data_IF_280014391744
#
_entry.id   IF_280014391744
#
_cell.length_a   1.000
_cell.length_b   1.000
_cell.length_c   1.000
_cell.angle_alpha   90.00
_cell.angle_beta   90.00
_cell.angle_gamma   90.00
#
_symmetry.space_group_name_H-M   'P 1'
#
loop_
_entity.id
_entity.type
_entity.pdbx_description
1 polymer ?
#
# COMPACT_ATOMS: atom_id res chain seq x y z
N UNK A 1 75.73 -31.17 -54.49
CA UNK A 1 74.56 -30.30 -54.66
C UNK A 1 73.36 -30.89 -53.21
N UNK A 2 73.39 -30.51 -51.89
CA UNK A 2 72.81 -30.61 -50.95
C UNK A 2 72.07 -29.69 -50.58
N UNK A 3 70.81 -29.87 -50.29
CA UNK A 3 69.93 -28.45 -49.87
C UNK A 3 68.86 -29.30 -49.01
N UNK A 4 69.64 -27.92 -47.99
CA UNK A 4 69.13 -27.98 -46.82
C UNK A 4 67.44 -27.17 -46.40
N UNK A 5 66.77 -28.08 -45.68
CA UNK A 5 65.44 -28.16 -45.79
C UNK A 5 65.41 -27.10 -43.53
N UNK A 6 65.03 -25.93 -43.44
CA UNK A 6 64.81 -25.37 -42.27
C UNK A 6 63.43 -25.83 -41.90
N UNK A 7 63.50 -26.16 -40.53
CA UNK A 7 62.30 -26.26 -39.89
C UNK A 7 62.21 -25.34 -38.77
N UNK A 8 61.39 -24.67 -38.80
CA UNK A 8 61.11 -23.22 -38.03
C UNK A 8 59.97 -24.22 -37.44
N UNK A 9 59.89 -23.85 -36.24
CA UNK A 9 59.61 -23.89 -35.01
C UNK A 9 58.54 -23.06 -34.37
N UNK A 10 57.29 -22.75 -34.92
CA UNK A 10 56.33 -21.40 -34.11
C UNK A 10 56.06 -21.85 -33.01
N UNK A 11 56.54 -21.30 -31.52
CA UNK A 11 55.79 -21.67 -30.08
C UNK A 11 54.38 -20.92 -30.38
N UNK A 12 53.39 -21.64 -29.73
CA UNK A 12 52.37 -20.86 -30.10
C UNK A 12 51.72 -20.31 -28.38
N UNK A 13 51.77 -19.22 -28.44
CA UNK A 13 51.91 -18.82 -26.75
C UNK A 13 50.43 -18.54 -26.76
N UNK A 14 49.93 -19.96 -26.11
CA UNK A 14 47.89 -20.00 -25.16
C UNK A 14 47.83 -19.12 -24.67
N UNK A 15 47.24 -18.46 -24.79
CA UNK A 15 46.27 -17.24 -23.64
C UNK A 15 45.50 -18.11 -22.97
N UNK A 16 45.52 -18.31 -21.69
CA UNK A 16 44.53 -19.36 -20.73
C UNK A 16 43.37 -17.56 -20.00
N UNK A 17 42.81 -17.48 -20.93
CA UNK A 17 41.36 -16.31 -20.36
C UNK A 17 40.86 -17.05 -19.75
N UNK A 18 41.28 -17.12 -17.95
CA UNK A 18 40.47 -17.78 -17.20
C UNK A 18 38.92 -16.30 -16.68
N UNK A 19 38.07 -16.62 -17.22
CA UNK A 19 37.06 -15.75 -17.09
C UNK A 19 36.03 -16.17 -15.59
N UNK A 20 36.68 -15.38 -15.27
CA UNK A 20 36.17 -15.30 -13.43
C UNK A 20 34.57 -15.09 -13.30
N UNK A 21 33.65 -15.97 -13.48
CA UNK A 21 32.47 -15.42 -13.87
C UNK A 21 32.02 -15.24 -12.27
N UNK A 22 32.03 -13.56 -11.79
CA UNK A 22 31.49 -13.38 -10.49
C UNK A 22 29.75 -13.87 -10.37
N UNK A 23 30.03 -14.77 -9.61
CA UNK A 23 28.80 -15.12 -9.03
C UNK A 23 27.80 -13.94 -7.95
N UNK A 24 27.12 -13.37 -8.50
CA UNK A 24 26.50 -12.26 -7.93
C UNK A 24 25.60 -12.67 -6.90
N UNK A 25 25.90 -13.45 -5.73
CA UNK A 25 25.54 -13.59 -4.61
C UNK A 25 24.04 -12.49 -4.10
N UNK A 26 23.27 -13.18 -4.65
CA UNK A 26 21.76 -11.75 -4.47
C UNK A 26 21.92 -11.84 -2.68
N UNK A 27 22.42 -10.64 -2.07
CA UNK A 27 22.54 -10.41 -0.51
C UNK A 27 20.98 -10.05 0.13
N UNK A 28 20.43 -10.86 0.95
CA UNK A 28 19.32 -10.38 1.31
C UNK A 28 19.76 -8.84 1.19
N UNK A 29 18.42 -8.05 1.39
CA UNK A 29 18.59 -6.34 1.85
C UNK A 29 18.60 -6.67 3.30
N UNK A 30 19.63 -5.48 3.42
CA UNK A 30 19.84 -4.97 5.17
C UNK A 30 18.90 -4.81 6.12
N UNK A 31 18.40 -5.68 7.40
CA UNK A 31 17.33 -5.11 8.21
C UNK A 31 17.95 -5.62 9.39
N UNK A 32 16.94 -5.23 10.53
CA UNK A 32 17.40 -5.46 12.07
C UNK A 32 17.02 -6.57 12.19
N UNK A 33 18.23 -6.83 13.19
CA UNK A 33 18.15 -8.89 13.37
C UNK A 33 17.72 -9.08 14.68
N UNK A 34 17.09 -8.06 15.51
CA UNK A 34 16.47 -7.64 16.55
C UNK A 34 15.34 -7.22 17.08
N UNK A 35 14.48 -7.76 17.50
CA UNK A 35 12.71 -7.36 17.34
C UNK A 35 12.91 -6.21 18.36
N UNK A 36 12.75 -4.95 17.93
CA UNK A 36 12.43 -3.91 18.57
C UNK A 36 11.28 -3.36 18.73
N UNK A 37 10.52 -3.57 17.67
CA UNK A 37 8.78 -3.20 17.64
C UNK A 37 8.57 -3.87 18.57
N UNK A 38 8.30 -5.21 18.53
CA UNK A 38 7.34 -5.65 19.82
C UNK A 38 6.30 -6.12 19.38
N UNK A 39 5.50 -6.90 20.03
CA UNK A 39 4.01 -7.14 19.70
C UNK A 39 3.31 -6.07 20.91
N UNK A 40 2.18 -5.39 20.77
CA UNK A 40 1.94 -4.59 21.65
C UNK A 40 0.57 -5.11 22.31
N UNK A 41 0.92 -5.60 23.22
CA UNK A 41 -0.05 -6.30 24.03
C UNK A 41 -1.46 -5.53 24.67
N UNK A 42 -2.68 -5.82 24.63
CA UNK A 42 -3.60 -5.06 24.71
C UNK A 42 -4.02 -4.27 23.87
N UNK A 43 -3.28 -3.38 23.05
CA UNK A 43 -3.63 -2.50 22.00
C UNK A 43 -5.12 -2.52 20.92
N UNK A 44 -6.03 -3.97 21.39
CA UNK A 44 -7.58 -3.52 20.91
C UNK A 44 -8.28 -2.66 22.04
N UNK A 45 -7.72 -2.61 23.31
CA UNK A 45 -8.09 -2.23 24.75
C UNK A 45 -7.83 -0.76 25.01
N UNK A 46 -6.27 -0.57 24.74
CA UNK A 46 -5.73 0.90 24.96
C UNK A 46 -5.43 1.96 23.64
N UNK A 47 -5.33 0.81 22.86
CA UNK A 47 -5.07 2.07 21.52
C UNK A 47 -6.08 2.59 21.21
N UNK A 48 -6.24 3.59 20.56
CA UNK A 48 -7.14 4.51 19.62
C UNK A 48 -7.48 3.91 18.05
N UNK A 49 -8.45 3.76 17.65
CA UNK A 49 -8.56 2.89 16.29
C UNK A 49 -8.89 4.30 15.32
N UNK A 50 -8.22 4.17 14.57
CA UNK A 50 -7.84 5.45 13.76
C UNK A 50 -8.71 5.39 12.41
N UNK A 51 -8.92 4.66 11.58
CA UNK A 51 -9.56 4.17 10.37
C UNK A 51 -9.57 2.32 10.33
N UNK A 52 -11.00 2.30 9.17
CA UNK A 52 -11.07 1.16 8.62
C UNK A 52 -11.11 1.35 7.52
N UNK A 53 -10.20 0.40 6.63
CA UNK A 53 -10.77 0.39 4.98
C UNK A 53 -10.36 -0.92 4.40
N UNK A 54 -11.58 -1.26 3.56
CA UNK A 54 -11.52 -2.75 2.32
C UNK A 54 -10.72 -2.30 1.57
N UNK A 55 -10.12 -3.45 1.19
CA UNK A 55 -8.97 -3.89 -0.14
C UNK A 55 -9.59 -4.99 -0.85
N UNK A 56 -10.45 -4.59 -1.94
CA UNK A 56 -11.21 -4.79 -2.89
C UNK A 56 -10.24 -6.40 -3.61
N UNK A 57 -9.28 -5.48 -4.37
CA UNK A 57 -8.29 -5.98 -4.85
C UNK A 57 -7.77 -7.58 -4.20
N UNK A 58 -7.11 -6.90 -3.09
CA UNK A 58 -6.81 -8.39 -1.80
C UNK A 58 -7.53 -9.34 -1.13
N UNK A 59 -9.27 -9.18 -1.62
CA UNK A 59 -10.54 -9.20 -0.81
C UNK A 59 -9.87 -9.38 1.06
N UNK A 60 -9.83 -8.47 1.44
CA UNK A 60 -9.27 -8.19 2.94
C UNK A 60 -10.02 -6.79 3.21
N UNK A 61 -10.08 -6.47 4.52
CA UNK A 61 -10.43 -5.48 5.42
C UNK A 61 -9.32 -5.60 6.38
N UNK A 62 -8.95 -3.79 6.65
CA UNK A 62 -8.15 -3.53 7.50
C UNK A 62 -8.27 -2.29 8.16
N UNK A 63 -7.73 -2.69 9.64
CA UNK A 63 -8.23 -2.23 10.66
C UNK A 63 -6.56 -1.62 11.36
N UNK A 64 -6.83 -0.20 11.93
CA UNK A 64 -5.74 0.57 12.08
C UNK A 64 -5.76 0.82 13.31
N UNK A 65 -5.05 0.82 14.63
CA UNK A 65 -4.67 1.41 15.21
C UNK A 65 -3.79 2.15 16.01
N UNK A 66 -3.55 3.11 16.70
CA UNK A 66 -2.61 3.88 17.31
C UNK A 66 -2.47 4.36 18.42
N UNK A 67 -1.31 4.37 19.05
CA UNK A 67 -1.11 4.67 20.56
C UNK A 67 -1.52 5.82 20.88
N UNK A 68 -1.35 6.23 22.23
CA UNK A 68 -1.26 8.05 22.24
C UNK A 68 -0.45 8.73 21.39
N UNK A 69 0.87 8.41 20.97
CA UNK A 69 1.11 9.12 20.27
C UNK A 69 0.73 9.75 19.10
N UNK A 70 0.76 8.33 18.02
CA UNK A 70 0.30 8.06 16.92
C UNK A 70 -1.20 8.89 16.72
N UNK A 71 -2.01 8.54 17.90
CA UNK A 71 -3.56 9.14 17.90
C UNK A 71 -3.27 10.68 17.76
N UNK A 72 -2.25 11.58 18.14
CA UNK A 72 -2.06 12.41 18.64
C UNK A 72 -1.52 13.60 17.59
N UNK A 73 -1.05 12.66 16.24
CA UNK A 73 -0.46 13.35 15.32
C UNK A 73 -1.11 14.36 14.66
N UNK A 74 -0.71 15.82 14.64
CA UNK A 74 -1.40 17.15 13.91
C UNK A 74 -1.28 16.51 12.29
N UNK A 75 -2.21 17.07 11.05
CA UNK A 75 -2.34 16.72 9.85
C UNK A 75 -1.03 17.73 9.53
N UNK A 76 0.11 16.83 8.26
CA UNK A 76 0.96 17.23 7.86
C UNK A 76 1.72 16.85 8.89
N UNK A 77 1.64 16.29 10.21
CA UNK A 77 3.06 16.68 11.19
C UNK A 77 3.64 15.11 10.49
N UNK A 78 5.05 14.97 10.88
CA UNK A 78 5.49 13.92 11.28
C UNK A 78 4.98 13.37 12.28
N UNK A 79 4.62 11.59 12.85
CA UNK A 79 4.19 11.30 13.92
C UNK A 79 5.37 11.46 15.06
N UNK A 80 5.03 11.69 15.78
CA UNK A 80 5.59 12.01 17.37
C UNK A 80 6.57 10.62 17.43
N UNK A 81 8.41 10.86 18.24
CA UNK A 81 8.41 9.44 18.61
C UNK A 81 7.55 8.62 19.81
N UNK A 82 7.95 7.68 19.80
CA UNK A 82 7.19 6.45 20.26
C UNK A 82 6.09 6.45 19.56
N UNK A 83 6.03 6.79 18.61
CA UNK A 83 3.79 6.79 17.79
C UNK A 83 4.46 4.56 17.70
N UNK A 84 3.02 4.45 17.90
CA UNK A 84 3.19 2.95 17.10
C UNK A 84 1.98 2.89 16.59
N UNK A 85 1.66 2.02 15.37
CA UNK A 85 0.94 1.85 14.50
C UNK A 85 0.64 0.36 14.42
N UNK A 86 -0.75 0.05 14.45
CA UNK A 86 -1.15 -1.26 14.57
C UNK A 86 -2.16 -1.61 13.05
N UNK A 87 -1.90 -2.36 12.67
CA UNK A 87 -2.89 -2.91 11.34
C UNK A 87 -3.52 -4.13 11.31
N UNK A 88 -4.37 -4.33 11.82
CA UNK A 88 -4.90 -5.82 11.44
C UNK A 88 -5.44 -6.34 9.91
N UNK A 89 -5.50 -6.96 9.35
CA UNK A 89 -5.71 -7.69 8.66
C UNK A 89 -6.69 -8.77 8.75
N UNK A 90 -8.43 -8.50 8.02
CA UNK A 90 -8.96 -9.86 7.96
C UNK A 90 -9.63 -10.40 6.35
N UNK A 91 -9.86 -11.35 6.23
CA UNK A 91 -10.17 -11.97 5.41
C UNK A 91 -11.98 -11.36 6.09
N UNK A 92 -13.01 -11.44 4.25
CA UNK A 92 -13.92 -11.05 4.68
C UNK A 92 -15.05 -12.29 4.68
N UNK A 93 -15.91 -12.02 5.46
CA UNK A 93 -17.14 -13.31 5.91
C UNK A 93 -17.63 -13.53 3.81
N UNK A 94 -17.88 -14.25 3.60
CA UNK A 94 -18.12 -14.81 2.62
C UNK A 94 -19.56 -15.32 2.46
N UNK A 95 -20.29 -15.22 0.98
CA UNK A 95 -21.59 -16.02 0.75
C UNK A 95 -21.39 -17.46 0.40
N UNK A 96 -22.82 -18.07 0.00
CA UNK A 96 -22.38 -19.46 -0.61
C UNK A 96 -21.97 -19.71 -2.32
N UNK A 97 -21.70 -18.55 -3.06
CA UNK A 97 -21.02 -18.19 -3.82
C UNK A 97 -19.63 -17.64 -3.67
N UNK A 98 -18.88 -18.08 -2.23
CA UNK A 98 -17.90 -17.33 -2.35
C UNK A 98 -17.59 -15.86 -2.49
N UNK A 99 -18.49 -15.01 -2.47
CA UNK A 99 -18.77 -13.18 -3.08
C UNK A 99 -18.78 -12.75 -1.72
N UNK A 100 -17.60 -11.66 -1.18
CA UNK A 100 -17.59 -10.75 -0.03
C UNK A 100 -18.87 -10.28 0.60
N UNK A 101 -19.30 -10.46 1.60
CA UNK A 101 -20.41 -10.10 2.36
C UNK A 101 -19.91 -9.07 2.81
N UNK A 102 -21.32 -7.83 2.12
CA UNK A 102 -21.31 -6.44 2.68
C UNK A 102 -22.22 -6.23 3.34
N UNK A 103 -21.89 -4.77 4.05
CA UNK A 103 -23.21 -4.38 5.57
C UNK A 103 -24.02 -3.37 4.86
N UNK A 104 -24.77 -2.84 5.55
CA UNK A 104 -25.55 -1.83 5.04
C UNK A 104 -24.92 -0.10 4.41
N UNK A 105 -23.37 -0.12 5.09
CA UNK A 105 -22.51 0.78 3.82
C UNK A 105 -21.86 0.11 2.84
N UNK A 106 -22.13 -1.03 2.32
CA UNK A 106 -21.27 -1.77 1.26
C UNK A 106 -20.07 -1.57 1.89
N UNK A 107 -19.55 -1.97 2.68
CA UNK A 107 -18.49 -2.28 3.63
C UNK A 107 -18.10 -4.21 3.31
N UNK A 108 -17.24 -4.72 3.13
CA UNK A 108 -16.97 -5.80 3.54
C UNK A 108 -17.34 -6.09 5.27
N UNK A 109 -17.58 -7.27 5.55
CA UNK A 109 -17.96 -7.64 6.73
C UNK A 109 -16.96 -8.79 6.98
N UNK A 110 -15.84 -7.92 8.22
CA UNK A 110 -14.47 -8.92 8.56
C UNK A 110 -15.08 -10.19 9.60
N UNK A 111 -14.18 -11.34 9.26
CA UNK A 111 -14.40 -12.65 9.57
C UNK A 111 -13.41 -12.97 10.47
N UNK A 112 -12.19 -13.43 9.41
CA UNK A 112 -11.02 -14.20 10.09
C UNK A 112 -9.60 -13.22 9.83
N UNK A 113 -9.17 -12.81 11.50
CA UNK A 113 -8.17 -12.34 11.33
C UNK A 113 -7.13 -12.84 10.79
N UNK A 114 -6.26 -12.18 9.80
CA UNK A 114 -4.77 -13.19 9.45
C UNK A 114 -3.95 -12.61 9.34
N UNK A 115 -3.76 -11.38 9.60
CA UNK A 115 -1.92 -10.65 10.49
C UNK A 115 -2.01 -9.56 10.82
N UNK A 116 -1.17 -9.21 11.63
CA UNK A 116 -1.21 -7.72 12.27
C UNK A 116 0.13 -7.46 12.12
N UNK A 117 -0.04 -6.31 11.48
CA UNK A 117 1.12 -5.52 11.26
C UNK A 117 1.47 -4.60 12.15
N UNK A 118 2.80 -4.46 12.57
CA UNK A 118 3.10 -3.23 14.16
C UNK A 118 4.64 -2.44 12.80
N UNK A 119 4.34 -1.04 12.96
CA UNK A 119 5.69 0.13 12.80
C UNK A 119 5.40 1.10 14.22
N UNK A 120 6.32 0.94 14.13
CA UNK A 120 7.40 1.70 15.86
C UNK A 120 8.31 2.48 15.11
N UNK A 121 8.05 4.02 15.60
CA UNK A 121 8.97 4.87 15.75
C UNK A 121 9.46 5.37 16.99
N UNK A 122 11.03 4.88 16.85
CA UNK A 122 11.95 5.40 18.12
C UNK A 122 12.89 6.13 17.37
N UNK A 123 13.62 6.74 18.04
CA UNK A 123 15.14 7.67 17.75
C UNK A 123 16.16 6.64 17.34
N UNK A 124 16.93 6.71 16.61
CA UNK A 124 17.61 5.91 16.12
C UNK A 124 17.48 4.58 15.36
N UNK A 125 16.41 4.13 15.30
CA UNK A 125 15.62 2.86 14.49
C UNK A 125 15.69 3.33 12.89
N UNK A 126 15.32 2.42 12.42
CA UNK A 126 15.56 2.13 10.52
C UNK A 126 16.84 2.27 10.18
N UNK A 127 18.24 2.57 11.26
CA UNK A 127 19.09 2.30 10.67
C UNK A 127 20.23 1.28 9.69
N UNK A 128 19.51 0.26 9.98
CA UNK A 128 20.12 -1.29 9.72
C UNK A 128 19.26 -1.37 8.46
N UNK A 129 18.42 -0.65 7.77
CA UNK A 129 17.43 -0.90 6.58
C UNK A 129 18.69 -0.49 5.24
N UNK A 130 19.38 -0.03 6.19
CA UNK A 130 20.15 1.04 4.70
C UNK A 130 19.47 1.51 3.79
N UNK A 131 19.86 1.60 2.40
CA UNK A 131 19.09 1.86 1.57
C UNK A 131 17.39 2.59 1.61
N UNK A 132 16.89 1.31 2.05
CA UNK A 132 15.50 1.05 2.40
C UNK A 132 15.03 1.68 3.72
N UNK A 133 16.06 2.47 4.12
CA UNK A 133 15.54 3.31 5.34
C UNK A 133 14.21 4.16 5.10
N UNK A 134 13.29 4.18 6.21
CA UNK A 134 11.95 4.98 6.11
C UNK A 134 12.26 5.75 7.38
N UNK A 135 12.64 6.71 7.36
CA UNK A 135 13.24 7.45 8.60
C UNK A 135 13.54 6.60 10.11
N UNK A 136 12.98 6.66 11.20
CA UNK A 136 13.22 6.39 12.31
C UNK A 136 11.69 4.85 13.04
N UNK A 137 11.10 4.23 11.28
CA UNK A 137 10.48 3.29 11.58
C UNK A 137 11.13 2.24 11.69
N UNK A 138 10.79 1.07 12.35
CA UNK A 138 10.53 -0.24 12.23
C UNK A 138 9.65 -1.05 12.38
N UNK A 139 9.32 -1.89 11.57
CA UNK A 139 8.44 -2.97 10.59
C UNK A 139 8.64 -4.61 11.70
N UNK A 140 7.48 -4.94 12.40
CA UNK A 140 7.27 -6.23 12.48
C UNK A 140 5.61 -6.47 11.68
N UNK A 141 5.51 -8.17 11.29
CA UNK A 141 3.76 -8.87 10.95
C UNK A 141 3.73 -9.81 12.20
N UNK A 142 3.02 -10.12 12.47
CA UNK A 142 2.51 -11.02 13.57
C UNK A 142 1.59 -11.92 12.63
N UNK A 143 1.39 -13.44 13.22
CA UNK A 143 -0.34 -13.92 12.94
C UNK A 143 -0.69 -13.64 14.34
N UNK A 144 -2.22 -14.30 14.39
CA UNK A 144 -2.66 -14.43 15.45
C UNK A 144 -2.45 -15.09 16.82
N UNK A 145 -1.46 -16.13 16.76
CA UNK A 145 -0.96 -16.42 17.58
C UNK A 145 0.36 -15.87 18.36
N UNK A 146 1.01 -14.82 17.53
CA UNK A 146 1.82 -13.89 17.78
C UNK A 146 2.68 -14.35 17.02
N UNK A 147 3.57 -15.71 16.17
CA UNK A 147 4.15 -16.15 15.52
C UNK A 147 4.57 -14.88 14.27
N UNK A 148 5.76 -14.97 14.36
CA UNK A 148 5.89 -13.90 12.88
C UNK A 148 5.01 -14.10 11.80
N UNK A 149 4.67 -13.56 10.97
CA UNK A 149 4.17 -13.29 9.72
C UNK A 149 5.79 -12.91 8.88
N UNK A 150 6.15 -11.83 8.94
CA UNK A 150 7.30 -10.93 8.79
C UNK A 150 8.63 -10.59 10.25
N UNK A 151 9.58 -11.98 10.63
CA UNK A 151 10.08 -11.59 11.27
C UNK A 151 11.45 -10.36 11.37
N UNK A 152 11.76 -9.36 12.09
CA UNK A 152 12.86 -8.50 11.39
C UNK A 152 13.57 -8.42 10.71
N UNK A 153 14.64 -9.34 10.45
CA UNK A 153 15.25 -9.94 9.48
C UNK A 153 14.91 -9.97 8.33
N UNK A 154 13.41 -9.89 7.96
CA UNK A 154 12.98 -9.95 6.57
C UNK A 154 11.88 -8.38 6.82
N UNK A 155 12.11 -7.58 7.83
CA UNK A 155 11.48 -6.94 7.49
C UNK A 155 11.70 -5.43 6.27
N UNK A 156 12.86 -5.91 5.87
CA UNK A 156 13.56 -5.12 5.04
C UNK A 156 11.69 -4.75 3.93
N UNK A 157 11.23 -6.13 3.58
CA UNK A 157 9.89 -6.06 2.63
C UNK A 157 9.25 -5.14 2.80
N UNK A 158 8.70 -4.59 4.22
CA UNK A 158 7.73 -3.76 5.02
C UNK A 158 8.58 -2.58 4.45
N UNK A 159 9.79 -1.80 4.94
CA UNK A 159 10.20 -0.74 4.97
C UNK A 159 10.33 -0.22 3.17
N UNK A 160 10.70 -1.04 2.86
CA UNK A 160 10.92 -0.77 1.10
C UNK A 160 9.65 -0.63 0.18
N UNK A 161 8.34 -1.33 0.98
CA UNK A 161 6.75 -1.15 0.68
C UNK A 161 6.43 0.52 1.11
N UNK A 162 7.29 1.18 2.06
CA UNK A 162 6.63 2.04 2.44
C UNK A 162 7.96 2.98 2.46
N UNK A 163 8.94 2.94 1.49
CA UNK A 163 9.43 4.27 0.63
C UNK A 163 8.59 5.06 -0.11
N UNK A 164 7.21 3.82 -0.30
CA UNK A 164 6.47 4.41 -1.68
C UNK A 164 5.97 5.66 -1.04
N UNK A 165 5.44 5.84 0.43
CA UNK A 165 4.98 6.81 1.01
C UNK A 165 5.31 8.07 1.39
N UNK A 166 6.65 8.13 0.95
CA UNK A 166 7.70 9.64 1.02
C UNK A 166 8.12 9.79 2.06
N UNK A 167 9.44 10.34 2.20
CA UNK A 167 9.47 11.30 3.60
C UNK A 167 8.33 12.21 3.84
N UNK A 168 7.73 13.31 2.81
CA UNK A 168 6.71 14.20 3.02
C UNK A 168 5.37 13.86 3.85
N UNK A 169 5.23 12.31 4.31
CA UNK A 169 4.36 11.61 5.06
C UNK A 169 4.75 11.01 6.01
N UNK A 170 6.05 10.92 6.06
CA UNK A 170 6.94 10.12 7.44
C UNK A 170 6.69 8.64 6.67
N UNK A 171 6.80 8.67 5.89
CA UNK A 171 6.65 6.93 5.52
C UNK A 171 5.50 6.13 6.05
N UNK A 172 4.48 6.78 5.96
CA UNK A 172 3.19 6.56 6.53
C UNK A 172 1.93 6.29 5.12
N UNK A 173 0.99 5.50 5.09
CA UNK A 173 0.13 5.52 4.27
C UNK A 173 -0.60 5.60 5.10
N UNK A 174 -1.35 6.87 4.97
CA UNK A 174 -2.62 7.64 6.18
C UNK A 174 -3.45 8.81 5.47
N UNK A 175 -4.32 8.77 6.48
CA UNK A 175 -5.61 8.90 6.85
C UNK A 175 -5.60 10.49 6.59
N UNK A 176 -4.35 11.19 7.50
CA UNK A 176 -4.21 12.88 7.20
C UNK A 176 -4.08 13.59 5.94
N UNK A 177 -3.54 12.61 4.98
CA UNK A 177 -3.04 13.13 3.55
C UNK A 177 -4.80 13.52 3.47
N UNK A 178 -5.63 13.25 3.16
CA UNK A 178 -7.34 13.74 2.95
C UNK A 178 -7.11 15.04 2.84
N UNK A 179 -6.91 15.36 5.01
CA UNK A 179 -7.52 16.43 5.70
C UNK A 179 -6.55 17.23 4.56
N UNK A 180 -5.21 17.37 4.01
CA UNK A 180 -4.30 17.96 3.87
C UNK A 180 -4.85 18.64 2.42
N UNK A 181 -5.06 17.76 1.67
CA UNK A 181 -5.73 18.11 0.60
C UNK A 181 -6.78 19.08 0.51
N UNK A 182 -7.66 18.51 1.34
CA UNK A 182 -8.99 19.41 1.49
C UNK A 182 -8.42 20.80 1.57
N UNK A 183 -7.71 20.96 2.71
CA UNK A 183 -6.86 22.54 2.90
C UNK A 183 -6.97 22.91 1.85
N UNK A 184 -6.18 22.43 1.12
CA UNK A 184 -5.11 23.29 -0.18
C UNK A 184 -6.05 23.34 -1.14
N UNK A 185 -7.36 22.46 -1.52
CA UNK A 185 -8.29 22.69 -2.87
C UNK A 185 -9.45 23.29 -2.35
N UNK A 186 -10.07 23.69 -0.97
CA UNK A 186 -11.02 24.04 -0.42
C UNK A 186 -12.11 23.21 -1.00
N UNK A 187 -12.25 21.79 -1.73
CA UNK A 187 -13.11 20.80 -1.93
C UNK A 187 -12.76 19.62 -1.19
N UNK A 188 -13.74 19.19 -0.73
CA UNK A 188 -14.00 17.85 -0.30
C UNK A 188 -14.23 17.00 -1.28
N UNK A 189 -13.20 15.92 -1.76
CA UNK A 189 -13.53 15.34 -2.23
C UNK A 189 -14.69 13.87 -1.87
N UNK A 190 -16.13 13.65 -2.49
CA UNK A 190 -16.63 12.46 -2.20
C UNK A 190 -16.21 11.46 -1.76
N UNK A 191 -15.39 10.54 -3.07
CA UNK A 191 -14.49 9.55 -2.64
C UNK A 191 -13.24 9.92 -2.80
N UNK A 192 -12.88 8.70 -2.12
CA UNK A 192 -10.63 8.71 -2.35
C UNK A 192 -10.41 7.56 -2.66
N UNK A 193 -9.32 7.35 -4.08
CA UNK A 193 -8.74 6.26 -4.02
C UNK A 193 -7.61 6.33 -3.30
N UNK A 194 -7.40 5.35 -2.06
CA UNK A 194 -6.59 4.94 -1.22
C UNK A 194 -6.67 3.50 -0.94
N UNK A 195 -5.41 3.23 -0.96
CA UNK A 195 -4.83 1.67 -1.16
C UNK A 195 -5.54 1.01 -2.19
N UNK A 196 -5.62 0.99 -3.39
CA UNK A 196 -6.70 0.19 -4.51
C UNK A 196 -7.92 0.41 -4.09
N UNK A 197 -8.33 1.09 -2.93
CA UNK A 197 -9.82 0.93 -2.70
C UNK A 197 -10.49 2.08 -3.42
N UNK A 198 -11.95 2.53 -3.33
CA UNK A 198 -12.46 3.72 -3.23
C UNK A 198 -13.27 3.68 -1.73
N UNK A 199 -13.10 5.11 -1.38
CA UNK A 199 -13.30 5.47 0.00
C UNK A 199 -14.54 6.72 -0.05
N UNK A 200 -15.42 6.39 0.14
CA UNK A 200 -16.25 5.16 0.45
C UNK A 200 -16.98 4.21 -1.28
N UNK A 201 -17.09 2.67 -0.86
CA UNK A 201 -16.84 2.28 -2.36
C UNK A 201 -18.52 2.41 -2.58
N UNK A 202 -19.37 2.59 -1.46
CA UNK A 202 -20.56 3.21 -2.17
C UNK A 202 -21.07 4.69 -1.97
N UNK A 203 -21.90 5.71 -2.64
CA UNK A 203 -22.13 6.24 -2.38
C UNK A 203 -23.50 7.00 -3.23
N UNK A 204 -24.37 7.37 -1.87
CA UNK A 204 -25.80 7.90 -2.78
C UNK A 204 -25.30 10.01 -2.99
N UNK A 205 -26.36 10.14 -4.26
CA UNK A 205 -26.48 11.69 -4.36
C UNK A 205 -27.57 11.58 -5.09
N UNK A 206 -28.09 13.31 -5.31
CA UNK A 206 -29.18 13.78 -5.92
C UNK A 206 -28.88 13.53 -7.57
N UNK A 207 -29.79 13.61 -8.23
CA UNK A 207 -29.41 13.59 -9.89
C UNK A 207 -29.53 15.16 -10.12
N UNK A 208 -28.29 14.92 -10.63
CA UNK A 208 -27.00 16.11 -11.29
C UNK A 208 -26.41 16.84 -10.33
N UNK A 209 -25.64 15.57 -9.34
CA UNK A 209 -24.90 15.99 -9.18
C UNK A 209 -23.39 15.73 -9.55
N UNK A 210 -22.65 16.63 -8.70
CA UNK A 210 -21.03 16.12 -9.21
C UNK A 210 -20.50 14.76 -8.36
N UNK A 211 -19.89 14.15 -8.86
CA UNK A 211 -19.48 12.92 -7.90
C UNK A 211 -17.62 13.94 -7.98
N UNK A 212 -17.00 13.74 -6.91
CA UNK A 212 -15.55 13.98 -7.13
C UNK A 212 -14.80 12.88 -6.25
N UNK A 213 -13.33 12.01 -7.55
CA UNK A 213 -12.70 11.37 -6.83
C UNK A 213 -11.07 11.99 -6.83
N UNK A 214 -10.66 11.47 -5.44
CA UNK A 214 -9.20 11.94 -5.68
C UNK A 214 -8.20 10.79 -5.30
N UNK A 215 -7.56 11.18 -6.66
CA UNK A 215 -6.65 9.45 -5.88
C UNK A 215 -5.61 10.00 -5.21
N UNK A 216 -5.57 9.42 -4.04
CA UNK A 216 -4.63 9.27 -2.86
C UNK A 216 -3.53 8.54 -2.34
N UNK A 217 -3.61 7.09 -3.81
CA UNK A 217 -2.28 6.37 -3.91
C UNK A 217 -0.93 6.59 -4.66
N UNK A 218 -0.29 6.26 -4.28
CA UNK A 218 0.71 6.30 -5.32
C UNK A 218 1.08 5.91 -6.54
N UNK A 219 0.29 5.40 -6.91
CA UNK A 219 -0.09 4.75 -8.25
C UNK A 219 -1.23 5.20 -9.41
N UNK A 220 -0.93 5.35 -10.38
CA UNK A 220 -2.31 5.52 -11.45
C UNK A 220 -3.60 5.03 -10.92
N UNK A 221 -4.44 5.79 -11.44
CA UNK A 221 -5.81 5.01 -11.54
C UNK A 221 -6.80 5.87 -13.38
N UNK A 222 -7.79 5.11 -13.26
CA UNK A 222 -8.30 5.38 -14.51
C UNK A 222 -9.81 4.57 -14.04
N UNK A 223 -10.59 6.06 -14.28
CA UNK A 223 -12.24 5.60 -13.56
C UNK A 223 -12.85 5.46 -14.68
N UNK A 224 -13.75 4.38 -14.67
CA UNK A 224 -14.79 4.33 -15.88
C UNK A 224 -16.32 4.04 -15.07
N UNK A 225 -17.34 4.42 -15.50
CA UNK A 225 -18.54 3.98 -15.50
C UNK A 225 -18.94 2.59 -16.26
N UNK A 226 -19.22 2.06 -15.51
CA UNK A 226 -19.00 0.58 -16.22
C UNK A 226 -21.04 -0.10 -16.50
N UNK A 227 -21.38 0.41 -15.80
CA UNK A 227 -23.07 0.14 -15.98
C UNK A 227 -23.48 0.74 -17.21
N UNK A 228 -23.76 0.05 -18.11
CA UNK A 228 -24.15 0.27 -19.87
C UNK A 228 -22.92 0.77 -20.08
N UNK A 229 -22.86 1.54 -21.39
CA UNK A 229 -22.07 2.54 -22.24
C UNK A 229 -20.89 2.74 -21.49
N UNK A 230 -19.85 2.34 -21.62
CA UNK A 230 -18.47 2.59 -20.84
C UNK A 230 -18.17 4.17 -20.80
N UNK A 231 -18.19 4.80 -19.65
CA UNK A 231 -17.39 6.51 -20.04
C UNK A 231 -16.51 6.30 -19.36
N UNK A 232 -15.18 6.67 -19.95
CA UNK A 232 -13.93 6.62 -18.96
C UNK A 232 -13.86 8.05 -18.86
N UNK A 233 -12.89 8.20 -17.51
CA UNK A 233 -12.18 9.66 -17.26
C UNK A 233 -10.75 9.21 -17.48
N UNK A 234 -10.18 10.70 -17.33
CA UNK A 234 -8.27 10.34 -17.71
C UNK A 234 -7.69 9.46 -16.79
N UNK A 235 -6.50 9.72 -17.34
CA UNK A 235 -5.37 8.64 -16.17
C UNK A 235 -4.97 9.96 -15.03
N UNK A 236 -5.57 9.49 -13.88
CA UNK A 236 -5.68 10.55 -12.35
C UNK A 236 -4.17 9.88 -11.95
N UNK A 237 -3.42 10.69 -12.21
CA UNK A 237 -2.00 10.20 -11.49
C UNK A 237 -2.36 10.68 -9.69
N UNK A 238 -1.66 10.49 -8.78
CA UNK A 238 -1.26 10.81 -7.46
C UNK A 238 -1.35 11.90 -6.98
N UNK A 239 -2.38 12.50 -6.03
CA UNK A 239 -2.97 13.90 -6.19
C UNK A 239 -3.89 14.40 -6.94
N UNK A 240 -4.14 13.72 -7.74
CA UNK A 240 -5.14 14.39 -9.09
C UNK A 240 -6.57 14.32 -8.92
N UNK A 241 -7.30 14.69 -9.16
CA UNK A 241 -9.23 14.70 -8.71
C UNK A 241 -9.80 14.71 -10.41
N UNK A 242 -10.89 13.76 -10.29
CA UNK A 242 -11.52 13.85 -11.53
C UNK A 242 -13.33 13.98 -11.11
N UNK A 243 -14.03 14.61 -11.92
CA UNK A 243 -14.89 14.54 -11.50
C UNK A 243 -16.22 14.10 -12.48
N UNK A 244 -17.46 13.41 -12.07
CA UNK A 244 -18.46 13.02 -13.07
C UNK A 244 -19.93 13.30 -12.35
N UNK A 245 -20.35 13.91 -14.01
CA UNK A 245 -22.03 14.20 -13.11
C UNK A 245 -22.77 13.03 -13.99
N UNK A 246 -23.59 13.14 -12.26
CA UNK A 246 -24.83 11.91 -12.48
C UNK A 246 -26.22 13.05 -12.75
N UNK A 247 -27.02 12.94 -13.96
CA UNK A 247 -28.01 13.17 -14.41
C UNK A 247 -29.09 12.29 -14.50
N UNK A 248 -29.08 11.57 -14.07
CA UNK A 248 -30.24 10.43 -14.56
C UNK A 248 -30.18 9.79 -12.88
N UNK A 249 -31.58 9.21 -12.75
CA UNK A 249 -31.23 8.49 -11.30
C UNK A 249 -31.33 7.15 -12.08
N UNK A 250 -30.34 6.12 -11.10
CA UNK A 250 -30.25 4.84 -11.13
C UNK A 250 -28.97 4.49 -10.40
N UNK A 251 -28.76 3.28 -10.45
CA UNK A 251 -27.59 2.66 -9.75
C UNK A 251 -26.50 2.37 -11.19
N UNK A 252 -25.17 3.16 -10.51
CA UNK A 252 -24.14 3.44 -11.52
C UNK A 252 -22.56 2.29 -11.08
N UNK A 253 -22.50 1.26 -11.75
CA UNK A 253 -20.82 0.50 -11.39
C UNK A 253 -19.75 1.54 -11.73
N UNK A 254 -19.04 2.30 -10.68
CA UNK A 254 -17.99 2.65 -10.89
C UNK A 254 -16.53 1.63 -10.85
N UNK A 255 -15.69 1.59 -11.67
CA UNK A 255 -14.36 0.83 -11.67
C UNK A 255 -13.47 1.52 -12.20
N UNK A 256 -11.86 0.95 -11.83
CA UNK A 256 -10.54 1.26 -12.19
C UNK A 256 -10.65 0.54 -13.05
N UNK A 257 -9.82 1.22 -14.86
CA UNK A 257 -9.80 -0.20 -15.78
C UNK A 257 -8.14 -0.17 -15.79
N UNK A 258 -7.54 0.24 -15.02
CA UNK A 258 -6.03 0.16 -14.22
C UNK A 258 -6.23 -1.54 -13.67
N UNK A 259 -6.83 -1.41 -12.72
CA UNK A 259 -6.87 -1.81 -11.15
C UNK A 259 -8.23 -2.78 -10.92
N UNK A 260 -8.44 -3.61 -12.01
CA UNK A 260 -9.91 -4.39 -12.11
C UNK A 260 -10.91 -4.72 -10.78
N UNK A 261 -10.04 -5.26 -10.01
CA UNK A 261 -11.06 -5.28 -8.58
C UNK A 261 -11.36 -4.44 -7.89
N UNK A 262 -10.54 -2.69 -8.25
CA UNK A 262 -11.70 -1.51 -8.09
C UNK A 262 -12.61 -1.71 -8.31
N UNK A 263 -13.67 -1.32 -7.27
CA UNK A 263 -15.32 -1.43 -7.74
C UNK A 263 -15.92 -0.26 -6.31
N UNK A 264 -16.74 0.46 -7.31
CA UNK A 264 -17.52 1.59 -6.39
C UNK A 264 -18.92 1.80 -6.66
N UNK A 265 -19.87 2.14 -5.85
CA UNK A 265 -21.30 1.89 -6.76
C UNK A 265 -21.89 3.40 -6.41
N UNK A 266 -22.47 3.97 -6.92
CA UNK A 266 -23.44 5.66 -6.81
C UNK A 266 -24.72 5.19 -7.66
N UNK A 267 -25.34 5.26 -6.31
CA UNK A 267 -26.68 5.27 -6.66
C UNK A 267 -27.12 7.13 -6.20
N UNK A 268 -27.88 7.48 -7.73
CA UNK A 268 -28.44 8.13 -7.98
C UNK A 268 -29.78 8.62 -7.82
N UNK A 269 -30.18 9.28 -6.88
CA UNK A 269 -31.69 9.40 -6.26
C UNK A 269 -32.43 10.81 -7.51
N UNK A 270 -33.57 10.72 -7.35
CA UNK A 270 -34.39 11.53 -8.03
C UNK A 270 -34.28 13.02 -7.50
#
# INVERSE_FOLDING_TARGET
>A
MGLRFLIGATLGVGLLVTSWAAVARSQTPPAPLVDRVEFPEGYRTSYTPLFTFDRPDARQIRVVYGNSEAASVKEGAPFPNNSILVMETYRPRLDAQNVPVRDADGRFVPDVLTAIFVMRKYRDYGSEYGPNRTGEWEYAAYRPDRTYVTAPRDSWTCANCHLQASEARDWVFRRNMIAERRAQTGAVPDVVLQQYAFLPSALRVKAGAFVTWLNDDEVDHRLAVVSGPVVEGPLQAHGRSHRMRFNTPGEYDVACRIHPAMRSRVTVEP
#
